data_IF_457153973262
#
_entry.id   IF_457153973262
#
_cell.length_a   1.000
_cell.length_b   1.000
_cell.length_c   1.000
_cell.angle_alpha   90.00
_cell.angle_beta   90.00
_cell.angle_gamma   90.00
#
_symmetry.space_group_name_H-M   'P 1'
#
loop_
_entity.id
_entity.type
_entity.pdbx_description
1 polymer ?
#
# COMPACT_ATOMS: atom_id res chain seq x y z
N UNK A 1 124.57 -129.73 41.22
CA UNK A 1 123.40 -129.16 42.22
C UNK A 1 123.37 -127.84 42.21
N UNK A 2 122.10 -127.14 42.26
CA UNK A 2 121.18 -125.33 42.87
C UNK A 2 122.38 -124.66 42.87
N UNK A 3 122.09 -122.90 41.92
CA UNK A 3 121.80 -121.83 42.28
C UNK A 3 122.32 -121.62 43.90
N UNK A 4 122.82 -120.03 44.51
CA UNK A 4 122.64 -119.37 44.11
C UNK A 4 123.86 -117.99 45.15
N UNK A 5 123.64 -116.82 44.43
CA UNK A 5 123.98 -115.46 45.32
C UNK A 5 124.71 -114.87 44.76
N UNK A 6 124.54 -113.52 44.01
CA UNK A 6 125.38 -112.40 43.93
C UNK A 6 124.91 -111.37 44.96
N UNK A 7 125.62 -110.67 45.50
CA UNK A 7 125.71 -109.00 46.87
C UNK A 7 126.39 -108.27 45.95
N UNK A 8 125.38 -107.21 45.69
CA UNK A 8 125.35 -105.66 45.36
C UNK A 8 125.73 -105.27 46.32
N UNK A 9 126.98 -104.03 46.09
CA UNK A 9 127.57 -103.18 47.35
C UNK A 9 126.65 -101.96 47.44
N UNK A 10 126.47 -101.32 48.53
CA UNK A 10 125.40 -100.06 49.11
C UNK A 10 126.22 -98.55 48.62
N UNK A 11 126.86 -98.98 47.59
CA UNK A 11 127.86 -97.62 46.82
C UNK A 11 126.81 -97.52 46.08
N UNK A 12 126.04 -98.19 45.13
CA UNK A 12 125.48 -98.25 43.79
C UNK A 12 124.34 -97.69 44.18
N UNK A 13 123.92 -97.89 45.31
CA UNK A 13 122.22 -97.35 45.99
C UNK A 13 122.42 -96.35 45.68
N UNK A 14 123.59 -95.54 46.37
CA UNK A 14 123.06 -94.38 46.97
C UNK A 14 123.75 -93.48 46.21
N UNK A 15 124.12 -93.61 44.68
CA UNK A 15 124.64 -92.96 43.80
C UNK A 15 122.85 -92.47 42.97
N UNK A 16 122.74 -94.14 43.04
CA UNK A 16 120.86 -94.06 42.44
C UNK A 16 119.83 -93.21 43.12
N UNK A 17 119.75 -93.04 44.43
CA UNK A 17 119.06 -92.41 44.77
C UNK A 17 119.37 -90.72 45.08
N UNK A 18 120.34 -90.16 44.54
CA UNK A 18 120.52 -88.60 44.48
C UNK A 18 120.55 -88.35 42.87
N UNK A 19 120.76 -89.30 42.38
CA UNK A 19 119.74 -88.74 40.66
C UNK A 19 118.54 -88.94 40.57
N UNK A 20 117.77 -89.37 41.65
CA UNK A 20 116.32 -88.98 41.56
C UNK A 20 115.31 -87.97 42.32
N UNK A 21 116.45 -86.95 42.59
CA UNK A 21 115.56 -85.47 42.65
C UNK A 21 115.16 -84.68 41.17
N UNK A 22 113.98 -85.34 41.15
CA UNK A 22 113.28 -84.56 40.02
C UNK A 22 112.69 -83.11 40.57
N UNK A 23 113.23 -81.77 39.72
CA UNK A 23 112.65 -80.74 39.62
C UNK A 23 111.37 -80.43 38.90
N UNK A 24 110.44 -80.81 39.33
CA UNK A 24 109.28 -80.51 38.38
C UNK A 24 108.95 -78.77 38.33
N UNK A 25 109.73 -78.22 37.42
CA UNK A 25 109.23 -77.10 36.93
C UNK A 25 107.96 -77.57 35.74
N UNK A 26 106.57 -76.43 37.15
CA UNK A 26 105.63 -76.31 36.82
C UNK A 26 105.21 -75.36 35.50
N UNK A 27 105.11 -75.58 34.79
CA UNK A 27 104.66 -74.71 33.69
C UNK A 27 103.25 -73.83 33.74
N UNK A 28 103.58 -72.12 33.29
CA UNK A 28 102.50 -71.51 33.75
C UNK A 28 101.62 -71.60 32.96
N UNK A 29 100.35 -71.77 33.57
CA UNK A 29 99.02 -71.71 33.22
C UNK A 29 98.68 -70.47 32.75
N UNK A 30 98.72 -69.24 32.97
CA UNK A 30 98.30 -67.93 32.62
C UNK A 30 99.65 -66.88 32.17
N UNK A 31 99.44 -66.01 31.19
CA UNK A 31 100.36 -64.87 31.01
C UNK A 31 99.70 -63.74 31.33
N UNK A 32 100.38 -62.87 31.99
CA UNK A 32 99.93 -61.29 32.19
C UNK A 32 101.27 -60.62 31.25
N UNK A 33 100.71 -59.62 30.62
CA UNK A 33 101.43 -58.83 30.25
C UNK A 33 101.44 -57.33 30.01
N UNK A 34 102.25 -56.82 30.80
CA UNK A 34 102.26 -55.04 31.61
C UNK A 34 101.45 -55.34 33.03
N UNK A 35 101.57 -56.08 33.27
CA UNK A 35 100.82 -56.63 35.01
C UNK A 35 102.25 -57.92 35.85
N UNK A 36 102.06 -56.96 37.31
CA UNK A 36 102.78 -58.18 38.03
C UNK A 36 101.84 -59.19 38.61
N UNK A 37 100.53 -59.11 38.71
CA UNK A 37 99.47 -60.18 38.68
C UNK A 37 98.79 -61.15 37.50
N UNK A 38 98.27 -62.50 37.83
CA UNK A 38 97.38 -62.77 36.59
C UNK A 38 96.15 -62.90 37.23
N UNK A 39 95.66 -62.78 35.69
CA UNK A 39 93.69 -62.81 36.22
C UNK A 39 93.27 -64.42 35.72
N UNK A 40 92.49 -65.22 36.61
CA UNK A 40 92.58 -65.89 36.70
C UNK A 40 91.73 -66.75 35.52
N UNK A 41 90.85 -65.71 35.01
CA UNK A 41 89.99 -66.21 33.97
C UNK A 41 90.54 -66.00 32.60
N UNK A 42 91.77 -65.45 32.55
CA UNK A 42 92.37 -64.74 31.32
C UNK A 42 93.71 -66.10 31.17
N UNK A 43 93.95 -66.63 29.77
CA UNK A 43 95.45 -67.57 29.30
C UNK A 43 95.94 -66.17 29.35
N UNK A 44 95.82 -65.15 28.57
CA UNK A 44 96.59 -64.04 28.25
C UNK A 44 95.82 -62.84 29.10
N UNK A 45 96.32 -62.33 29.64
CA UNK A 45 95.95 -60.73 30.20
C UNK A 45 96.82 -59.61 29.68
N UNK A 46 96.52 -58.62 28.64
CA UNK A 46 97.03 -57.95 28.50
C UNK A 46 96.33 -56.42 29.56
N UNK A 47 97.48 -56.04 30.49
CA UNK A 47 96.83 -54.67 30.54
C UNK A 47 98.14 -53.12 30.34
N UNK A 48 97.27 -52.61 29.44
CA UNK A 48 97.67 -51.38 28.80
C UNK A 48 97.92 -49.86 29.80
N UNK A 49 98.53 -49.32 29.42
CA UNK A 49 99.10 -48.43 30.40
C UNK A 49 98.45 -46.52 29.92
N UNK A 50 97.60 -47.12 28.64
CA UNK A 50 96.79 -45.89 28.02
C UNK A 50 97.94 -45.51 27.02
N UNK A 51 98.64 -45.65 26.71
CA UNK A 51 99.34 -45.48 25.14
C UNK A 51 99.66 -46.82 24.38
N UNK A 52 99.09 -47.87 24.66
CA UNK A 52 99.68 -49.34 24.26
C UNK A 52 98.30 -49.78 23.82
N UNK A 53 98.70 -49.99 22.60
CA UNK A 53 97.26 -50.80 21.62
C UNK A 53 97.98 -52.54 21.59
N UNK A 54 96.75 -53.26 20.83
CA UNK A 54 97.33 -54.29 20.19
C UNK A 54 97.37 -54.55 19.31
N UNK A 55 97.91 -55.09 18.44
CA UNK A 55 98.50 -54.95 16.69
C UNK A 55 98.03 -56.08 16.80
N UNK A 56 96.76 -56.87 16.25
CA UNK A 56 96.14 -58.11 15.29
C UNK A 56 97.01 -58.78 14.38
N UNK A 57 97.43 -59.85 14.00
CA UNK A 57 97.94 -60.02 13.03
C UNK A 57 97.27 -59.11 11.02
N UNK A 58 97.93 -58.67 10.48
CA UNK A 58 97.45 -58.25 9.41
C UNK A 58 97.54 -59.52 8.29
N UNK A 59 96.04 -59.78 7.85
CA UNK A 59 95.78 -60.31 6.41
C UNK A 59 95.33 -59.70 5.18
N UNK A 60 96.46 -59.68 3.80
CA UNK A 60 95.48 -59.41 2.79
C UNK A 60 94.19 -59.41 2.76
N UNK A 61 93.80 -60.55 3.11
CA UNK A 61 92.50 -60.91 2.56
C UNK A 61 91.80 -62.28 3.94
N UNK A 62 90.97 -61.63 4.77
CA UNK A 62 90.53 -63.22 5.66
C UNK A 62 90.42 -64.47 4.52
N UNK A 63 89.78 -64.17 3.74
CA UNK A 63 89.56 -65.58 2.75
C UNK A 63 90.54 -66.67 2.18
N UNK A 64 91.88 -65.60 2.42
CA UNK A 64 92.88 -66.00 1.52
C UNK A 64 93.60 -66.62 2.90
N UNK A 65 93.40 -67.04 3.96
CA UNK A 65 94.06 -67.61 5.12
C UNK A 65 93.70 -68.93 5.22
N UNK A 66 94.44 -70.10 4.80
CA UNK A 66 94.40 -71.26 4.69
C UNK A 66 94.69 -71.88 6.06
N UNK A 67 93.14 -72.92 6.50
CA UNK A 67 93.05 -73.59 7.28
C UNK A 67 92.91 -72.80 8.67
N UNK A 68 91.91 -71.92 9.39
CA UNK A 68 91.63 -70.78 9.86
C UNK A 68 91.17 -71.62 10.98
N UNK A 69 92.16 -71.49 12.46
CA UNK A 69 91.55 -72.11 13.75
C UNK A 69 90.40 -71.05 14.48
N UNK A 70 89.34 -72.27 14.85
CA UNK A 70 88.71 -71.35 16.02
C UNK A 70 89.28 -69.98 17.14
N UNK A 71 88.84 -69.38 17.26
CA UNK A 71 89.18 -68.35 17.87
C UNK A 71 89.79 -67.27 17.45
N UNK A 72 90.53 -68.17 15.88
CA UNK A 72 91.53 -66.94 15.32
C UNK A 72 90.76 -65.38 15.06
N UNK A 73 91.85 -64.14 15.27
CA UNK A 73 91.54 -63.12 15.23
C UNK A 73 92.32 -62.32 14.49
N UNK A 74 92.23 -61.40 13.63
CA UNK A 74 92.82 -61.12 12.30
C UNK A 74 92.22 -59.58 12.35
N UNK A 75 92.66 -58.52 12.13
CA UNK A 75 92.89 -57.54 10.89
C UNK A 75 93.27 -57.45 9.27
N UNK A 76 91.69 -57.86 8.71
CA UNK A 76 91.86 -57.85 7.54
C UNK A 76 91.94 -56.22 6.66
N UNK A 77 92.91 -56.54 5.70
CA UNK A 77 93.42 -55.55 4.97
C UNK A 77 92.85 -54.85 4.00
N UNK A 78 92.35 -55.48 2.98
CA UNK A 78 91.09 -55.44 1.89
C UNK A 78 89.87 -54.47 2.55
N UNK A 79 89.15 -54.71 3.81
CA UNK A 79 88.28 -54.26 3.72
C UNK A 79 87.92 -53.36 5.57
N UNK A 80 89.85 -53.50 6.06
CA UNK A 80 90.03 -52.49 7.16
C UNK A 80 89.10 -52.63 8.29
N UNK A 81 88.55 -54.09 8.41
CA UNK A 81 88.15 -54.52 9.65
C UNK A 81 88.88 -55.81 10.74
N UNK A 82 88.04 -55.71 11.81
CA UNK A 82 88.58 -57.19 12.55
C UNK A 82 87.56 -57.92 12.22
N UNK A 83 88.39 -58.81 12.23
CA UNK A 83 87.74 -60.45 11.88
C UNK A 83 88.27 -61.25 13.13
N UNK A 84 87.04 -62.11 13.37
CA UNK A 84 87.24 -63.69 14.43
C UNK A 84 86.77 -64.89 13.36
N UNK A 85 87.25 -65.93 13.90
CA UNK A 85 86.87 -67.09 13.27
C UNK A 85 86.12 -68.23 14.46
N UNK A 86 84.87 -68.27 13.88
CA UNK A 86 83.75 -68.61 15.15
C UNK A 86 83.87 -70.41 14.96
N UNK A 87 85.13 -71.17 14.15
CA UNK A 87 84.74 -72.57 13.41
C UNK A 87 84.36 -72.70 12.34
N UNK A 88 83.21 -72.28 11.82
CA UNK A 88 82.55 -72.21 10.20
C UNK A 88 83.28 -70.80 9.69
N UNK A 89 82.21 -70.03 10.17
CA UNK A 89 82.79 -68.73 9.55
C UNK A 89 83.86 -67.77 9.99
N UNK A 90 84.02 -66.34 8.95
CA UNK A 90 84.19 -65.49 9.56
C UNK A 90 83.55 -64.45 10.10
N UNK A 91 83.53 -63.39 11.20
CA UNK A 91 82.35 -62.69 11.88
C UNK A 91 83.10 -61.67 11.97
N UNK A 92 82.55 -60.48 11.63
CA UNK A 92 82.77 -58.89 12.07
C UNK A 92 82.56 -58.89 13.76
N UNK A 93 83.89 -58.03 14.03
CA UNK A 93 83.43 -57.54 15.62
C UNK A 93 82.75 -56.21 15.59
N UNK A 94 82.46 -55.79 14.36
CA UNK A 94 81.77 -54.34 14.30
C UNK A 94 80.90 -53.60 13.52
N UNK A 95 79.89 -53.16 13.38
CA UNK A 95 79.90 -52.53 12.08
C UNK A 95 78.03 -51.84 12.50
N UNK A 96 78.26 -50.78 12.99
CA UNK A 96 77.24 -49.43 12.98
C UNK A 96 76.64 -49.18 11.92
N UNK A 97 75.96 -49.40 11.08
CA UNK A 97 75.64 -48.67 9.57
C UNK A 97 74.05 -47.29 10.18
N UNK A 98 75.09 -46.15 9.81
CA UNK A 98 74.10 -44.59 10.25
C UNK A 98 74.55 -44.33 8.22
N UNK A 99 72.84 -44.54 7.87
CA UNK A 99 72.77 -43.80 6.27
C UNK A 99 72.75 -42.48 6.39
N UNK A 100 73.47 -41.99 5.48
CA UNK A 100 74.45 -40.37 5.60
C UNK A 100 73.18 -39.45 4.79
N UNK A 101 72.14 -39.85 4.54
CA UNK A 101 70.98 -39.32 3.36
C UNK A 101 69.78 -38.81 4.55
N UNK A 102 69.73 -37.27 4.48
CA UNK A 102 68.27 -36.58 5.25
C UNK A 102 67.13 -37.34 4.82
N UNK A 103 66.12 -37.96 4.92
CA UNK A 103 64.62 -38.70 4.83
C UNK A 103 64.07 -37.51 4.90
N UNK A 104 63.13 -36.99 4.02
CA UNK A 104 61.80 -36.15 4.26
C UNK A 104 60.55 -37.03 3.94
N UNK A 105 59.57 -36.35 4.48
CA UNK A 105 58.42 -36.47 4.05
C UNK A 105 57.67 -35.04 3.63
N UNK A 106 57.13 -35.61 2.22
CA UNK A 106 56.83 -34.85 1.48
C UNK A 106 55.54 -35.10 1.12
N UNK A 107 54.10 -34.45 1.09
CA UNK A 107 52.92 -34.34 0.01
C UNK A 107 53.16 -33.84 -1.17
N UNK A 108 52.80 -35.11 -1.49
CA UNK A 108 52.36 -34.08 -3.41
C UNK A 108 51.61 -35.41 -3.80
N UNK A 109 49.90 -34.22 -3.93
CA UNK A 109 48.75 -34.60 -3.96
C UNK A 109 47.91 -35.37 -3.25
N UNK A 110 47.90 -36.51 -3.11
CA UNK A 110 46.97 -37.40 -2.25
C UNK A 110 48.42 -38.26 -1.86
N UNK A 111 49.78 -38.32 -1.98
CA UNK A 111 50.36 -39.35 -1.63
C UNK A 111 50.96 -38.57 -0.56
N UNK A 112 51.16 -38.89 0.47
CA UNK A 112 52.25 -39.36 1.60
C UNK A 112 53.96 -39.85 1.58
N UNK A 113 54.51 -39.14 1.05
CA UNK A 113 56.18 -39.79 0.31
C UNK A 113 57.17 -39.62 1.34
N UNK A 114 57.85 -40.44 1.81
CA UNK A 114 59.04 -40.71 2.06
C UNK A 114 60.16 -40.53 0.94
N UNK A 115 60.73 -39.28 0.99
CA UNK A 115 62.17 -39.49 -0.22
C UNK A 115 63.36 -39.05 0.67
N UNK A 116 64.66 -39.52 -0.16
CA UNK A 116 65.43 -38.75 -0.10
C UNK A 116 65.83 -37.82 -1.13
N UNK A 117 67.13 -37.29 -0.45
CA UNK A 117 67.28 -36.18 -1.73
C UNK A 117 66.75 -35.51 -3.21
N UNK A 118 66.40 -37.31 -3.94
CA UNK A 118 66.10 -37.17 -4.97
C UNK A 118 65.10 -38.51 -5.74
N UNK A 119 64.65 -39.26 -5.05
CA UNK A 119 63.89 -40.19 -5.40
C UNK A 119 63.11 -40.13 -4.40
N UNK A 120 61.15 -41.35 -4.67
CA UNK A 120 60.49 -41.50 -3.72
C UNK A 120 61.09 -42.99 -3.33
N UNK A 121 61.28 -43.07 -1.73
CA UNK A 121 61.47 -44.36 -1.46
C UNK A 121 59.96 -45.21 -0.91
N UNK A 122 59.04 -44.22 -0.84
CA UNK A 122 58.19 -44.85 -0.13
C UNK A 122 56.70 -44.24 -0.32
N UNK A 123 55.61 -44.25 -0.33
CA UNK A 123 54.32 -43.77 -0.62
C UNK A 123 53.25 -44.22 -0.13
N UNK A 124 52.33 -43.39 0.40
CA UNK A 124 50.96 -43.67 0.73
C UNK A 124 49.72 -42.73 0.37
N UNK A 125 48.93 -43.61 -0.05
CA UNK A 125 47.63 -42.63 -0.66
C UNK A 125 46.75 -42.27 0.77
N UNK A 126 47.01 -41.04 1.18
CA UNK A 126 46.22 -40.70 2.32
C UNK A 126 44.30 -41.08 2.39
N UNK A 127 43.91 -40.51 0.96
CA UNK A 127 42.46 -40.65 0.70
C UNK A 127 42.24 -41.96 -0.46
N UNK A 128 41.54 -43.04 -0.02
CA UNK A 128 40.82 -44.07 -1.72
C UNK A 128 40.12 -43.75 -2.00
N UNK A 129 40.31 -43.85 -3.09
CA UNK A 129 39.29 -43.31 -4.60
C UNK A 129 39.41 -42.27 -5.37
N UNK A 130 38.47 -42.18 -6.84
CA UNK A 130 38.95 -41.09 -7.75
C UNK A 130 38.15 -39.76 -7.27
N UNK A 131 39.25 -38.97 -7.24
CA UNK A 131 39.48 -37.65 -7.24
C UNK A 131 38.80 -37.06 -8.83
N UNK A 132 37.15 -36.96 -8.03
CA UNK A 132 36.31 -36.28 -9.17
C UNK A 132 36.82 -34.94 -9.15
N UNK A 133 35.74 -34.43 -9.91
CA UNK A 133 36.20 -32.68 -10.76
C UNK A 133 35.25 -32.27 -9.18
N UNK A 134 36.04 -31.00 -8.64
CA UNK A 134 35.63 -30.22 -7.82
C UNK A 134 35.58 -31.41 -6.11
N UNK A 135 36.05 -32.35 -6.08
CA UNK A 135 36.55 -32.75 -4.87
C UNK A 135 37.51 -32.43 -3.76
N UNK A 136 36.88 -32.25 -2.53
CA UNK A 136 38.11 -31.81 -1.44
C UNK A 136 38.65 -33.20 -0.84
N UNK A 137 39.54 -32.85 -0.13
CA UNK A 137 39.92 -34.32 0.74
C UNK A 137 39.63 -34.22 1.78
N UNK A 138 38.80 -34.75 2.72
CA UNK A 138 38.11 -34.15 4.09
C UNK A 138 38.47 -35.52 4.91
N UNK A 139 38.82 -35.09 6.61
CA UNK A 139 38.70 -36.32 7.09
C UNK A 139 37.56 -36.85 7.72
N UNK A 140 37.13 -37.45 7.55
CA UNK A 140 35.35 -38.12 7.91
C UNK A 140 35.88 -39.81 8.52
N UNK A 141 35.05 -40.02 9.29
CA UNK A 141 34.66 -41.28 9.41
C UNK A 141 36.44 -42.11 10.33
N UNK A 142 37.52 -41.16 10.32
CA UNK A 142 38.93 -41.82 10.89
C UNK A 142 39.50 -42.13 9.87
N UNK A 143 39.24 -41.69 8.70
CA UNK A 143 40.11 -41.86 7.33
C UNK A 143 39.92 -39.93 6.62
N UNK A 144 41.43 -40.05 5.50
CA UNK A 144 40.99 -39.18 4.99
C UNK A 144 40.42 -39.87 3.37
N UNK A 145 39.18 -39.29 3.19
CA UNK A 145 38.36 -39.20 1.68
C UNK A 145 37.88 -38.43 0.83
N UNK A 146 37.78 -38.69 -0.44
CA UNK A 146 37.62 -37.37 -1.40
C UNK A 146 36.10 -36.99 -0.69
N UNK A 147 35.46 -35.79 -0.70
CA UNK A 147 33.95 -35.68 -0.97
C UNK A 147 33.80 -34.58 -1.96
N UNK A 148 32.85 -34.66 -2.78
CA UNK A 148 32.49 -33.25 -3.95
C UNK A 148 31.28 -32.59 -2.77
N UNK A 149 31.27 -31.48 -2.67
CA UNK A 149 30.70 -30.39 -2.77
C UNK A 149 29.41 -30.48 -3.33
N UNK A 150 27.90 -30.27 -2.49
CA UNK A 150 27.05 -31.00 -3.08
C UNK A 150 26.04 -29.90 -2.53
N UNK A 151 25.29 -29.24 -2.84
CA UNK A 151 23.53 -28.31 -2.77
C UNK A 151 23.95 -26.72 -3.41
N UNK A 152 24.42 -25.78 -2.83
CA UNK A 152 24.27 -24.42 -3.68
C UNK A 152 25.30 -23.91 -3.89
N UNK A 153 26.94 -24.73 -3.84
CA UNK A 153 28.40 -24.40 -4.43
C UNK A 153 28.59 -25.61 -4.89
N UNK A 154 28.70 -25.20 -5.97
CA UNK A 154 29.19 -26.06 -7.62
C UNK A 154 30.78 -25.69 -7.94
N UNK A 155 31.80 -26.00 -9.28
CA UNK A 155 32.43 -25.62 -9.59
C UNK A 155 33.72 -26.33 -9.22
N UNK A 156 35.13 -26.24 -10.09
CA UNK A 156 36.38 -26.63 -10.07
C UNK A 156 36.94 -26.01 -8.46
N UNK A 157 37.90 -26.22 -8.40
CA UNK A 157 38.75 -26.13 -7.06
C UNK A 157 39.53 -25.03 -7.55
N UNK A 158 39.60 -23.47 -7.25
CA UNK A 158 40.12 -22.15 -7.85
C UNK A 158 39.16 -21.87 -8.26
N UNK A 159 37.60 -22.28 -8.95
CA UNK A 159 36.77 -21.96 -9.64
C UNK A 159 35.21 -22.30 -9.13
N UNK A 160 34.98 -22.13 -7.81
CA UNK A 160 33.74 -22.61 -7.24
C UNK A 160 32.73 -21.77 -7.36
N UNK A 161 31.85 -21.83 -8.15
CA UNK A 161 30.50 -21.39 -8.26
C UNK A 161 29.18 -21.53 -7.16
N UNK A 162 28.27 -20.08 -6.54
CA UNK A 162 27.70 -20.64 -6.14
C UNK A 162 25.93 -20.35 -6.76
N UNK A 163 25.72 -21.41 -7.97
CA UNK A 163 24.22 -21.67 -8.37
C UNK A 163 23.22 -21.55 -8.00
N UNK A 164 22.90 -22.42 -6.49
CA UNK A 164 21.54 -22.72 -5.80
C UNK A 164 20.83 -21.10 -5.08
N UNK A 165 21.47 -20.47 -5.55
CA UNK A 165 20.74 -18.87 -4.85
C UNK A 165 20.15 -18.19 -6.05
N UNK A 166 20.61 -18.25 -7.14
CA UNK A 166 19.99 -17.61 -7.98
C UNK A 166 18.56 -18.25 -8.43
N UNK A 167 17.81 -17.41 -8.11
CA UNK A 167 16.43 -17.14 -8.74
C UNK A 167 15.01 -18.11 -7.47
N UNK A 168 15.90 -18.35 -6.17
CA UNK A 168 15.23 -18.68 -5.53
C UNK A 168 14.76 -17.46 -4.58
N UNK A 169 13.45 -17.76 -4.05
CA UNK A 169 12.29 -16.46 -3.85
C UNK A 169 13.14 -16.18 -2.05
N UNK A 170 13.43 -14.82 -1.89
CA UNK A 170 14.34 -14.61 -0.78
C UNK A 170 12.57 -14.51 0.15
N UNK A 171 12.26 -15.07 1.15
CA UNK A 171 11.22 -14.95 2.33
C UNK A 171 11.69 -13.16 2.37
N UNK A 172 10.85 -12.68 3.31
CA UNK A 172 10.55 -10.63 3.17
C UNK A 172 11.38 -10.85 4.66
N UNK A 173 12.15 -9.98 4.59
CA UNK A 173 13.42 -9.44 5.03
C UNK A 173 12.92 -8.14 6.01
N UNK A 174 13.25 -8.66 6.98
CA UNK A 174 13.16 -7.51 8.20
C UNK A 174 13.60 -5.94 7.37
N UNK A 175 13.36 -4.82 7.87
CA UNK A 175 14.04 -3.57 7.56
C UNK A 175 15.30 -3.27 7.90
N UNK A 176 15.74 -3.91 8.93
CA UNK A 176 16.99 -4.02 9.62
C UNK A 176 18.01 -5.23 9.08
N UNK A 177 17.49 -5.86 7.59
CA UNK A 177 18.61 -6.65 7.26
C UNK A 177 19.50 -6.65 6.03
N UNK A 178 20.71 -6.83 6.04
CA UNK A 178 21.46 -6.76 5.02
C UNK A 178 21.18 -8.08 3.91
N UNK A 179 21.22 -7.33 2.41
CA UNK A 179 21.30 -9.13 1.97
C UNK A 179 22.57 -8.64 1.23
N UNK A 180 23.23 -10.37 1.27
CA UNK A 180 24.51 -10.35 0.22
C UNK A 180 24.11 -10.13 -0.86
N UNK A 181 24.76 -9.17 -1.70
CA UNK A 181 24.45 -8.53 -3.39
C UNK A 181 25.52 -8.86 -3.71
N UNK A 182 25.35 -9.13 -4.95
CA UNK A 182 26.30 -8.92 -6.40
C UNK A 182 26.71 -7.43 -6.47
N UNK A 183 27.81 -6.77 -6.15
CA UNK A 183 28.05 -5.68 -6.90
C UNK A 183 29.16 -5.41 -7.31
N UNK A 184 29.00 -5.33 -8.89
CA UNK A 184 29.75 -5.05 -9.98
C UNK A 184 30.78 -4.56 -9.58
N UNK A 185 30.55 -2.79 -8.80
CA UNK A 185 31.42 -1.80 -8.45
C UNK A 185 32.32 -2.37 -7.11
N UNK A 186 31.74 -2.93 -6.52
CA UNK A 186 32.43 -3.45 -5.34
C UNK A 186 33.79 -4.51 -5.73
N UNK A 187 34.94 -3.96 -4.33
CA UNK A 187 36.64 -4.37 -4.93
C UNK A 187 37.21 -3.48 -5.66
N UNK A 188 36.89 -2.44 -5.65
CA UNK A 188 37.50 -1.26 -6.61
C UNK A 188 36.93 -1.93 -8.36
N UNK A 189 35.73 -1.93 -8.39
CA UNK A 189 35.24 -2.50 -9.72
C UNK A 189 36.10 -4.00 -10.18
N UNK A 190 36.14 -4.84 -9.96
CA UNK A 190 36.60 -6.33 -9.44
C UNK A 190 35.38 -7.14 -9.38
N UNK A 191 33.99 -6.40 -9.08
CA UNK A 191 32.63 -7.14 -8.74
C UNK A 191 33.00 -7.68 -6.83
N UNK A 192 31.95 -8.21 -6.45
CA UNK A 192 32.05 -8.61 -5.03
C UNK A 192 30.91 -8.73 -4.63
N UNK A 193 30.74 -9.64 -3.74
CA UNK A 193 29.49 -9.75 -2.98
C UNK A 193 29.71 -8.72 -1.77
N UNK A 194 28.77 -8.55 -1.46
CA UNK A 194 28.72 -7.43 -0.41
C UNK A 194 27.58 -7.31 0.25
N UNK A 195 27.19 -7.07 1.72
CA UNK A 195 26.19 -6.63 2.45
C UNK A 195 25.88 -5.33 2.06
N UNK A 196 24.37 -4.89 1.25
CA UNK A 196 23.88 -3.82 1.05
C UNK A 196 22.59 -4.21 1.31
N UNK A 197 21.77 -3.09 2.05
CA UNK A 197 20.78 -2.71 2.26
C UNK A 197 19.74 -2.94 1.29
N UNK A 198 18.56 -3.84 0.71
CA UNK A 198 18.10 -4.18 -0.15
C UNK A 198 17.16 -2.79 -0.79
N UNK A 199 18.00 -2.33 -2.36
CA UNK A 199 18.11 -0.82 -2.34
C UNK A 199 16.27 -0.85 -3.82
N UNK A 200 16.09 -2.00 -4.43
CA UNK A 200 14.58 -1.95 -4.65
C UNK A 200 13.79 -1.70 -4.55
N UNK A 201 13.19 -0.32 -5.10
CA UNK A 201 11.85 -0.12 -4.66
C UNK A 201 10.97 -1.24 -6.55
N UNK A 202 10.51 -2.47 -5.72
CA UNK A 202 9.83 -3.58 -6.30
C UNK A 202 8.65 -2.85 -7.47
N UNK A 203 8.84 -2.94 -8.57
CA UNK A 203 7.69 -2.64 -9.85
C UNK A 203 6.09 -3.67 -9.22
N UNK A 204 5.50 -2.79 -8.61
CA UNK A 204 3.98 -3.95 -8.85
C UNK A 204 3.91 -4.50 -10.51
N UNK A 205 4.06 -5.18 -10.41
CA UNK A 205 3.85 -5.88 -11.75
C UNK A 205 2.26 -6.60 -12.17
N UNK A 206 1.66 -7.01 -11.02
CA UNK A 206 0.08 -7.12 -10.70
C UNK A 206 -0.19 -7.16 -9.27
N UNK A 207 -1.24 -6.17 -8.69
CA UNK A 207 -2.37 -6.37 -7.62
C UNK A 207 -3.34 -6.83 -7.86
N UNK A 208 -3.29 -8.77 -7.40
CA UNK A 208 -4.26 -9.43 -7.57
C UNK A 208 -5.05 -9.68 -6.28
N UNK A 209 -5.89 -8.79 -5.90
CA UNK A 209 -7.21 -9.08 -5.30
C UNK A 209 -8.48 -8.71 -5.01
N UNK A 210 -9.23 -9.27 -4.38
CA UNK A 210 -10.95 -8.88 -4.31
C UNK A 210 -11.11 -7.90 -3.70
N UNK A 211 -12.04 -6.97 -4.57
CA UNK A 211 -12.12 -5.72 -3.80
C UNK A 211 -12.71 -5.95 -2.53
N UNK A 212 -12.35 -4.78 -1.90
CA UNK A 212 -11.37 -3.92 -2.07
C UNK A 212 -9.69 -4.24 -1.62
N UNK A 213 -9.45 -3.59 -2.42
CA UNK A 213 -7.36 -3.69 -2.27
C UNK A 213 -6.76 -3.21 -1.27
N UNK A 214 -6.85 -4.07 -0.05
CA UNK A 214 -5.93 -3.40 0.99
C UNK A 214 -4.88 -3.55 1.71
N UNK A 215 -3.84 -2.95 1.56
CA UNK A 215 -2.46 -2.88 2.07
C UNK A 215 -2.65 -2.79 3.40
N UNK A 216 -2.34 -4.37 4.23
CA UNK A 216 -2.28 -4.80 4.92
C UNK A 216 -0.70 -4.58 5.66
N UNK A 217 -0.79 -3.63 6.35
CA UNK A 217 0.61 -3.19 7.24
C UNK A 217 1.71 -3.96 7.21
N UNK A 218 3.26 -3.60 6.68
CA UNK A 218 4.48 -4.40 7.11
C UNK A 218 5.86 -3.29 6.74
N UNK A 219 5.31 -2.07 6.89
CA UNK A 219 6.30 -0.99 7.35
C UNK A 219 7.25 -0.15 6.76
N UNK A 220 6.47 -0.17 5.57
CA UNK A 220 6.49 1.02 4.32
C UNK A 220 5.08 1.36 4.20
N UNK A 221 4.65 2.33 4.13
CA UNK A 221 3.09 2.70 3.49
C UNK A 221 3.18 3.04 2.21
N UNK A 222 2.96 1.56 1.70
CA UNK A 222 3.29 1.35 -0.02
C UNK A 222 1.54 2.62 -0.07
N UNK A 223 1.41 3.83 -0.78
CA UNK A 223 0.17 4.38 -0.65
C UNK A 223 -0.12 3.77 -2.31
N UNK A 224 -1.06 2.88 -2.36
CA UNK A 224 -1.66 2.80 -3.66
C UNK A 224 -2.46 3.72 -3.74
N UNK A 225 -1.97 4.74 -4.53
CA UNK A 225 -2.50 6.54 -4.64
C UNK A 225 -3.25 6.05 -6.07
N UNK A 226 -4.37 6.52 -6.04
CA UNK A 226 -4.97 6.82 -7.60
C UNK A 226 -4.63 8.26 -8.18
N UNK A 227 -4.29 8.34 -9.18
CA UNK A 227 -3.47 9.99 -9.49
C UNK A 227 -4.71 10.57 -9.66
N UNK A 228 -4.54 11.92 -9.59
CA UNK A 228 -6.27 12.94 -9.87
C UNK A 228 -6.16 12.45 -11.42
N UNK A 229 -7.66 12.33 -11.60
CA UNK A 229 -7.78 11.65 -12.80
C UNK A 229 -7.68 10.78 -13.47
N UNK A 230 -7.23 9.86 -12.57
CA UNK A 230 -6.62 8.11 -12.86
C UNK A 230 -7.95 7.68 -13.04
N UNK A 231 -9.11 7.23 -12.62
CA UNK A 231 -10.48 7.00 -12.96
C UNK A 231 -10.77 7.66 -13.79
N UNK A 232 -10.34 6.91 -15.09
CA UNK A 232 -11.66 7.04 -16.23
C UNK A 232 -12.07 6.34 -16.70
N UNK A 233 -13.21 6.47 -17.86
CA UNK A 233 -14.26 6.19 -18.28
C UNK A 233 -14.27 4.65 -18.54
N UNK A 234 -12.68 4.02 -19.27
CA UNK A 234 -12.33 2.53 -19.00
C UNK A 234 -12.30 2.02 -18.04
N UNK A 235 -12.22 2.40 -16.66
CA UNK A 235 -11.55 2.18 -15.26
C UNK A 235 -13.08 1.95 -14.91
N UNK A 236 -14.32 3.04 -15.37
CA UNK A 236 -15.65 3.16 -14.37
C UNK A 236 -16.40 2.44 -15.71
N UNK A 237 -16.80 1.15 -15.80
CA UNK A 237 -18.03 0.95 -16.58
C UNK A 237 -19.70 1.67 -16.37
N UNK A 238 -20.26 1.68 -17.58
CA UNK A 238 -21.11 1.85 -17.37
C UNK A 238 -22.49 1.87 -16.59
N UNK A 239 -22.88 2.46 -15.41
CA UNK A 239 -23.88 1.96 -14.44
C UNK A 239 -22.76 1.50 -13.05
N UNK A 240 -21.63 1.87 -13.00
CA UNK A 240 -20.69 1.30 -12.03
C UNK A 240 -20.85 1.94 -10.64
N UNK A 241 -21.16 3.21 -10.91
CA UNK A 241 -21.54 3.87 -9.70
C UNK A 241 -23.06 3.98 -9.42
N UNK A 242 -24.02 3.32 -8.64
CA UNK A 242 -25.31 3.16 -8.50
C UNK A 242 -25.53 3.88 -7.55
N UNK A 243 -26.53 4.15 -6.87
CA UNK A 243 -26.96 4.95 -5.76
C UNK A 243 -26.54 4.52 -4.44
N UNK A 244 -26.79 2.68 -4.35
CA UNK A 244 -26.12 2.40 -3.27
C UNK A 244 -24.53 2.58 -3.11
N UNK A 245 -23.62 3.40 -3.96
CA UNK A 245 -22.56 3.73 -3.74
C UNK A 245 -21.92 4.82 -3.49
N UNK A 246 -23.28 5.80 -3.38
CA UNK A 246 -22.95 7.23 -3.08
C UNK A 246 -23.69 7.23 -1.74
N UNK A 247 -23.05 7.44 -0.85
CA UNK A 247 -23.17 8.05 0.39
C UNK A 247 -24.49 9.43 0.20
N UNK A 248 -25.62 8.73 1.22
CA UNK A 248 -26.10 10.10 1.04
C UNK A 248 -25.85 11.10 1.81
N UNK A 249 -26.57 12.55 0.70
CA UNK A 249 -26.11 13.68 1.14
C UNK A 249 -24.64 13.86 1.35
N UNK A 250 -23.93 13.37 0.45
CA UNK A 250 -22.57 13.49 0.17
C UNK A 250 -22.14 14.61 -1.03
N UNK A 251 -23.52 14.69 -1.81
CA UNK A 251 -22.82 15.47 -3.16
C UNK A 251 -23.39 16.77 -2.89
N UNK A 252 -22.24 17.60 -2.76
CA UNK A 252 -22.78 19.14 -2.68
C UNK A 252 -22.86 19.86 -3.89
N UNK A 253 -22.86 20.96 -3.88
CA UNK A 253 -22.84 21.96 -5.25
C UNK A 253 -21.23 21.80 -5.71
N UNK A 254 -20.48 21.85 -4.78
CA UNK A 254 -19.00 21.80 -5.53
C UNK A 254 -18.00 20.58 -6.16
N UNK A 255 -18.80 19.59 -6.24
CA UNK A 255 -18.56 17.99 -6.60
C UNK A 255 -19.61 18.62 -8.02
N UNK A 256 -20.62 19.01 -8.26
CA UNK A 256 -21.33 19.36 -9.99
C UNK A 256 -20.34 20.42 -10.65
N UNK A 257 -20.02 20.23 -11.89
CA UNK A 257 -19.68 21.80 -12.51
C UNK A 257 -20.84 22.73 -12.57
N UNK A 258 -20.43 23.72 -12.54
CA UNK A 258 -21.33 24.92 -12.84
C UNK A 258 -22.20 24.68 -14.33
N UNK A 259 -21.32 23.58 -14.96
CA UNK A 259 -21.84 23.45 -16.56
C UNK A 259 -22.52 22.32 -16.93
N UNK A 260 -22.89 21.44 -15.65
CA UNK A 260 -23.11 20.28 -15.68
C UNK A 260 -24.49 20.36 -16.36
N UNK A 261 -24.73 19.21 -17.58
CA UNK A 261 -26.11 19.56 -18.31
C UNK A 261 -27.00 18.20 -17.57
N UNK A 262 -27.17 17.76 -16.28
CA UNK A 262 -28.15 17.62 -15.59
C UNK A 262 -29.27 16.82 -16.17
N UNK A 263 -29.86 15.83 -16.87
CA UNK A 263 -31.00 16.00 -17.22
C UNK A 263 -32.42 16.00 -16.66
N UNK A 264 -33.23 16.73 -16.28
CA UNK A 264 -34.55 16.80 -15.89
C UNK A 264 -34.98 15.33 -15.19
N UNK A 265 -34.50 14.29 -16.47
CA UNK A 265 -35.17 12.57 -15.82
C UNK A 265 -34.07 12.14 -14.97
N UNK A 266 -33.08 12.72 -13.99
CA UNK A 266 -32.30 12.48 -13.04
C UNK A 266 -32.85 13.57 -11.91
N UNK A 267 -33.10 13.94 -12.08
CA UNK A 267 -34.57 15.03 -11.04
C UNK A 267 -35.38 14.04 -11.06
N UNK A 268 -36.25 13.65 -9.28
CA UNK A 268 -37.60 13.13 -9.26
C UNK A 268 -38.27 14.12 -10.49
N UNK A 269 -39.13 13.42 -11.16
CA UNK A 269 -40.00 13.91 -11.98
C UNK A 269 -41.60 14.84 -11.36
N UNK A 270 -41.47 16.08 -11.46
CA UNK A 270 -42.53 16.50 -10.83
C UNK A 270 -43.66 16.09 -11.37
N UNK A 271 -45.21 16.01 -10.55
CA UNK A 271 -46.59 15.52 -11.28
C UNK A 271 -46.84 16.77 -12.00
N UNK A 272 -47.78 16.63 -13.04
CA UNK A 272 -48.18 17.44 -14.37
C UNK A 272 -48.78 18.60 -13.52
N UNK A 273 -48.04 19.88 -13.74
CA UNK A 273 -48.90 21.18 -13.11
C UNK A 273 -47.85 21.45 -12.02
N UNK A 274 -46.67 21.17 -11.62
CA UNK A 274 -45.66 21.10 -10.86
C UNK A 274 -44.72 21.80 -11.60
N UNK A 275 -43.99 23.23 -11.09
CA UNK A 275 -42.84 23.64 -11.64
C UNK A 275 -41.79 23.34 -10.15
N UNK A 276 -40.24 23.30 -10.65
CA UNK A 276 -39.48 23.33 -9.94
C UNK A 276 -39.48 24.49 -9.12
N UNK A 277 -39.27 24.75 -7.80
CA UNK A 277 -39.13 26.00 -7.19
C UNK A 277 -37.89 25.36 -6.00
N UNK A 278 -37.34 26.66 -5.31
CA UNK A 278 -36.87 27.30 -4.19
C UNK A 278 -37.69 27.12 -3.36
N UNK A 279 -37.94 26.14 -1.78
CA UNK A 279 -38.44 26.53 -1.08
C UNK A 279 -37.17 27.13 0.04
N UNK A 280 -37.43 27.87 0.73
CA UNK A 280 -35.93 27.55 2.09
C UNK A 280 -34.92 27.52 1.41
N UNK A 281 -34.35 27.66 0.48
CA UNK A 281 -32.93 27.28 -0.35
C UNK A 281 -32.97 25.61 -0.80
N UNK A 282 -33.84 24.73 -0.64
CA UNK A 282 -34.03 23.78 -1.55
C UNK A 282 -35.32 23.38 -2.60
N UNK A 283 -34.38 22.89 -3.49
CA UNK A 283 -35.46 22.42 -4.79
C UNK A 283 -36.52 21.73 -4.03
N UNK A 284 -37.74 22.06 -4.75
CA UNK A 284 -39.03 21.50 -4.07
C UNK A 284 -39.88 21.64 -5.22
N UNK A 285 -40.63 20.52 -5.72
CA UNK A 285 -41.89 20.58 -6.77
C UNK A 285 -43.08 21.37 -6.29
N UNK A 286 -43.45 22.00 -6.31
CA UNK A 286 -44.63 22.89 -5.75
C UNK A 286 -45.66 22.67 -7.45
N UNK A 287 -46.71 23.05 -6.54
CA UNK A 287 -48.06 23.52 -7.59
C UNK A 287 -47.90 24.93 -8.15
N UNK A 288 -47.64 24.67 -9.44
CA UNK A 288 -47.56 25.83 -10.31
C UNK A 288 -49.13 26.96 -9.79
N UNK A 289 -48.68 27.85 -9.21
CA UNK A 289 -49.41 28.56 -9.21
C UNK A 289 -49.99 29.76 -10.55
N UNK A 290 -50.40 28.79 -11.60
CA UNK A 290 -50.72 30.00 -12.47
C UNK A 290 -52.02 30.56 -12.31
N UNK A 291 -52.31 31.92 -12.43
CA UNK A 291 -53.84 32.38 -12.70
C UNK A 291 -53.80 31.61 -14.29
N UNK A 292 -55.90 31.85 -14.27
CA UNK A 292 -55.90 31.75 -15.16
C UNK A 292 -55.86 32.40 -16.20
N UNK A 293 -55.74 33.90 -15.80
CA UNK A 293 -55.60 35.05 -16.61
C UNK A 293 -54.11 35.34 -17.30
N UNK A 294 -54.07 35.37 -18.28
CA UNK A 294 -52.82 35.35 -18.99
C UNK A 294 -52.59 37.00 -19.90
N UNK A 295 -53.79 37.63 -20.18
CA UNK A 295 -53.54 38.65 -19.85
C UNK A 295 -55.19 39.59 -20.05
N UNK A 296 -55.20 40.89 -19.69
CA UNK A 296 -56.44 41.46 -19.94
C UNK A 296 -56.45 42.62 -20.25
N UNK A 297 -56.90 43.31 -21.52
CA UNK A 297 -56.97 44.54 -22.11
C UNK A 297 -57.85 45.27 -21.18
N UNK A 298 -57.77 46.29 -20.82
CA UNK A 298 -58.58 47.01 -20.18
C UNK A 298 -59.39 47.82 -21.38
N UNK A 299 -60.64 48.03 -21.64
CA UNK A 299 -61.27 48.46 -22.15
C UNK A 299 -61.95 49.39 -21.19
N UNK A 300 -63.20 50.65 -22.22
CA UNK A 300 -63.65 51.52 -21.20
C UNK A 300 -64.20 51.20 -20.03
N UNK A 301 -64.08 51.84 -19.16
CA UNK A 301 -64.73 51.68 -17.93
C UNK A 301 -64.04 50.68 -16.83
N UNK A 302 -62.69 50.28 -17.06
CA UNK A 302 -62.10 49.41 -16.45
C UNK A 302 -60.75 50.14 -16.32
N UNK A 303 -60.15 49.96 -15.20
CA UNK A 303 -59.14 51.09 -14.46
C UNK A 303 -58.30 49.51 -14.35
N UNK A 304 -56.83 50.08 -14.54
CA UNK A 304 -55.90 49.25 -14.03
C UNK A 304 -54.89 48.80 -15.64
N UNK A 305 -55.34 49.14 -16.34
CA UNK A 305 -54.32 49.15 -17.43
C UNK A 305 -54.24 47.30 -17.54
N UNK A 306 -53.38 46.56 -18.64
CA UNK A 306 -52.90 45.52 -18.96
C UNK A 306 -52.22 44.69 -17.94
N UNK A 307 -53.04 43.97 -17.55
CA UNK A 307 -52.64 43.22 -16.24
C UNK A 307 -51.50 41.56 -16.89
N UNK A 308 -50.06 42.03 -16.93
CA UNK A 308 -49.90 40.29 -17.61
C UNK A 308 -49.11 39.37 -16.55
N UNK A 309 -49.65 39.69 -15.35
CA UNK A 309 -48.91 38.39 -14.00
C UNK A 309 -49.56 38.75 -12.87
N UNK A 310 -49.76 39.25 -12.15
CA UNK A 310 -50.94 39.69 -11.24
C UNK A 310 -51.37 41.50 -10.72
N UNK A 311 -52.64 41.17 -10.48
CA UNK A 311 -53.28 42.69 -10.52
C UNK A 311 -54.52 42.85 -10.20
N UNK A 312 -55.45 44.05 -9.69
CA UNK A 312 -56.29 43.94 -9.98
C UNK A 312 -57.32 44.55 -10.58
N UNK A 313 -58.41 44.01 -10.83
CA UNK A 313 -59.44 44.81 -12.22
C UNK A 313 -60.63 45.79 -11.04
N UNK A 314 -60.20 46.83 -11.87
CA UNK A 314 -61.45 47.84 -10.83
C UNK A 314 -62.01 49.05 -11.93
N UNK A 315 -63.37 48.87 -11.58
CA UNK A 315 -64.27 49.72 -12.58
C UNK A 315 -64.34 50.91 -12.48
N UNK A 316 -64.34 51.82 -12.84
CA UNK A 316 -64.45 53.44 -13.15
C UNK A 316 -65.58 53.82 -12.71
N UNK A 317 -66.35 54.08 -11.82
CA UNK A 317 -67.21 54.21 -11.74
C UNK A 317 -67.57 55.91 -11.46
N UNK A 318 -68.91 56.25 -11.76
CA UNK A 318 -69.14 57.45 -11.35
C UNK A 318 -70.29 58.30 -12.46
N UNK A 319 -70.87 59.52 -12.36
CA UNK A 319 -71.92 60.19 -12.81
C UNK A 319 -71.21 61.09 -14.19
N UNK A 320 -70.15 60.92 -14.25
CA UNK A 320 -69.55 62.00 -15.43
C UNK A 320 -69.41 61.11 -16.61
N UNK A 321 -69.36 61.59 -17.94
CA UNK A 321 -68.89 60.84 -19.50
C UNK A 321 -67.90 59.87 -19.37
N UNK A 322 -68.64 58.70 -19.83
CA UNK A 322 -67.73 57.68 -19.65
C UNK A 322 -66.89 56.68 -18.78
N UNK A 323 -67.86 57.28 -17.61
CA UNK A 323 -68.12 56.34 -15.91
C UNK A 323 -68.83 55.20 -16.52
N UNK A 324 -69.18 54.24 -15.47
CA UNK A 324 -70.08 53.34 -15.41
C UNK A 324 -70.81 53.93 -14.28
N UNK A 325 -71.93 53.89 -14.31
CA UNK A 325 -72.93 54.61 -13.06
C UNK A 325 -73.02 53.51 -12.40
N UNK A 326 -72.86 53.69 -10.85
CA UNK A 326 -73.05 52.92 -9.92
C UNK A 326 -73.99 53.15 -9.34
N UNK A 327 -74.92 52.12 -8.37
CA UNK A 327 -76.20 52.41 -7.84
C UNK A 327 -75.43 52.88 -6.55
N UNK A 328 -76.49 54.15 -5.89
CA UNK A 328 -75.93 54.52 -4.89
C UNK A 328 -76.02 53.22 -3.46
N UNK A 329 -76.04 53.74 -2.43
CA UNK A 329 -75.73 52.43 -0.82
C UNK A 329 -77.62 51.99 -0.49
N UNK A 330 -78.28 52.68 -1.34
CA UNK A 330 -79.78 52.70 -1.03
C UNK A 330 -80.06 51.93 -2.93
N UNK A 331 -79.45 51.25 -3.54
CA UNK A 331 -80.07 50.97 -4.92
C UNK A 331 -80.88 51.89 -5.64
N UNK A 332 -80.25 52.92 -5.68
CA UNK A 332 -81.42 53.84 -6.55
C UNK A 332 -80.18 54.58 -7.91
N UNK A 333 -80.37 54.73 -8.71
CA UNK A 333 -79.30 55.18 -9.61
C UNK A 333 -78.87 56.79 -8.74
N UNK A 334 -78.07 57.06 -8.89
CA UNK A 334 -77.36 58.79 -8.67
C UNK A 334 -78.27 59.72 -9.30
N UNK A 335 -78.15 60.74 -8.39
CA UNK A 335 -78.82 61.87 -9.99
C UNK A 335 -78.08 62.21 -10.92
N UNK A 336 -78.34 61.72 -11.94
CA UNK A 336 -78.07 62.48 -13.76
C UNK A 336 -79.23 62.35 -14.22
N UNK A 337 -79.00 63.09 -15.53
CA UNK A 337 -79.92 63.79 -16.45
C UNK A 337 -80.30 62.13 -17.36
N UNK A 338 -81.85 61.26 -16.63
CA UNK A 338 -82.44 60.45 -17.19
C UNK A 338 -82.92 60.65 -18.75
N UNK A 339 -83.28 61.41 -19.29
CA UNK A 339 -84.05 61.88 -20.29
C UNK A 339 -83.79 60.91 -21.21
N UNK A 340 -82.61 60.10 -21.52
CA UNK A 340 -82.68 58.99 -22.26
C UNK A 340 -83.13 57.75 -21.45
N UNK A 341 -83.06 57.63 -20.05
CA UNK A 341 -83.11 56.23 -19.46
C UNK A 341 -84.76 56.01 -19.23
N UNK A 342 -85.64 56.80 -18.86
CA UNK A 342 -86.68 57.10 -18.16
C UNK A 342 -87.78 56.49 -19.14
N UNK A 343 -87.64 56.41 -20.42
CA UNK A 343 -88.34 56.23 -21.38
C UNK A 343 -90.06 56.93 -21.25
N UNK A 344 -90.45 58.15 -21.01
CA UNK A 344 -91.13 58.97 -20.23
C UNK A 344 -91.66 59.58 -21.70
N UNK A 345 -93.23 58.96 -22.09
CA UNK A 345 -93.56 59.03 -23.37
C UNK A 345 -94.08 61.13 -23.47
N UNK A 346 -93.23 61.53 -24.33
CA UNK A 346 -93.81 63.08 -24.69
C UNK A 346 -95.08 63.41 -23.90
N UNK A 347 -96.18 62.96 -23.45
CA UNK A 347 -97.84 62.57 -22.96
C UNK A 347 -97.76 62.25 -21.57
N UNK A 348 -96.27 62.23 -21.43
CA UNK A 348 -96.78 61.32 -19.68
C UNK A 348 -96.43 62.16 -18.59
N UNK A 349 -95.45 63.57 -19.27
CA UNK A 349 -95.34 65.00 -18.53
C UNK A 349 -96.50 66.08 -18.31
N UNK A 350 -97.93 65.57 -18.92
CA UNK A 350 -98.67 66.24 -19.01
C UNK A 350 -99.70 65.96 -18.05
N UNK A 351 -99.54 65.34 -17.37
CA UNK A 351 -100.44 65.51 -15.97
C UNK A 351 -98.93 65.61 -14.72
N UNK A 352 -99.03 66.41 -13.96
CA UNK A 352 -98.07 66.57 -13.38
C UNK A 352 -97.96 66.53 -11.98
N UNK A 353 -98.34 65.04 -11.60
CA UNK A 353 -98.20 64.79 -10.25
C UNK A 353 -97.09 63.95 -10.11
N UNK A 354 -96.39 65.76 -9.88
CA UNK A 354 -95.15 65.10 -8.66
C UNK A 354 -95.88 64.55 -7.66
N UNK A 355 -96.19 63.38 -6.78
CA UNK A 355 -96.68 63.02 -5.50
C UNK A 355 -95.51 63.23 -4.86
N UNK A 356 -95.92 64.21 -3.97
CA UNK A 356 -95.24 64.83 -3.08
C UNK A 356 -93.88 65.62 -3.33
N UNK A 357 -94.03 66.32 -4.59
CA UNK A 357 -93.42 67.81 -5.04
C UNK A 357 -94.14 68.90 -4.83
N UNK A 358 -93.61 69.57 -4.03
CA UNK A 358 -94.11 71.32 -3.96
C UNK A 358 -93.18 71.57 -5.54
N UNK A 359 -94.03 72.46 -6.48
CA UNK A 359 -93.70 72.87 -7.10
C UNK A 359 -92.69 74.36 -6.93
N UNK A 360 -91.56 74.30 -6.62
CA UNK A 360 -90.77 75.56 -6.23
C UNK A 360 -91.06 76.53 -6.62
N UNK A 361 -90.60 77.55 -6.32
CA UNK A 361 -90.66 79.33 -6.98
C UNK A 361 -90.11 79.19 -8.16
N UNK A 362 -91.12 80.17 -8.96
CA UNK A 362 -90.63 79.97 -10.53
C UNK A 362 -91.13 78.81 -11.18
N UNK A 363 -92.03 77.72 -11.35
CA UNK A 363 -92.42 76.81 -11.60
C UNK A 363 -93.62 78.10 -12.82
N UNK A 364 -93.62 78.08 -13.99
CA UNK A 364 -94.25 79.28 -14.74
C UNK A 364 -95.33 77.99 -15.19
N UNK A 365 -96.84 78.05 -14.81
CA UNK A 365 -97.83 77.37 -15.57
C UNK A 365 -97.97 78.40 -16.67
N UNK A 366 -98.01 78.18 -18.35
CA UNK A 366 -98.43 78.92 -19.05
C UNK A 366 -99.93 79.56 -18.99
N UNK A 367 -100.30 80.63 -19.41
CA UNK A 367 -101.48 81.80 -19.14
C UNK A 367 -102.52 80.33 -20.38
N UNK A 368 -103.83 79.86 -20.08
CA UNK A 368 -104.83 78.81 -20.56
C UNK A 368 -104.39 76.87 -20.66
N UNK A 369 -103.57 76.56 -19.53
CA UNK A 369 -103.27 75.48 -19.36
C UNK A 369 -104.03 74.72 -18.27
N UNK A 370 -104.67 75.10 -17.70
CA UNK A 370 -105.44 74.69 -16.29
C UNK A 370 -107.08 74.43 -16.70
N UNK A 371 -107.25 73.30 -17.18
CA UNK A 371 -108.55 72.90 -17.69
C UNK A 371 -109.56 72.78 -16.24
N UNK A 372 -109.01 72.44 -15.37
CA UNK A 372 -109.58 71.82 -14.20
C UNK A 372 -108.72 71.33 -12.63
N UNK A 373 -108.50 72.39 -12.30
CA UNK A 373 -108.00 72.60 -11.07
C UNK A 373 -108.77 71.82 -10.08
N UNK A 374 -108.21 71.16 -9.35
CA UNK A 374 -108.90 70.93 -7.53
C UNK A 374 -107.90 72.10 -6.97
N UNK A 375 -109.21 73.28 -6.46
CA UNK A 375 -108.23 74.30 -5.97
C UNK A 375 -108.56 74.10 -4.28
N UNK A 376 -108.26 73.77 -3.80
CA UNK A 376 -108.54 74.01 -1.91
C UNK A 376 -109.84 75.25 -1.36
N UNK A 377 -110.48 75.12 -0.64
CA UNK A 377 -111.46 76.44 -0.45
C UNK A 377 -110.49 77.15 -0.04
N UNK A 378 -109.15 76.94 0.96
CA UNK A 378 -108.59 77.85 1.91
C UNK A 378 -107.64 78.78 0.59
N UNK A 379 -107.71 78.50 -0.96
CA UNK A 379 -105.87 79.23 -1.68
C UNK A 379 -106.80 80.32 -1.70
N UNK A 380 -105.61 81.08 -1.43
CA UNK A 380 -105.59 82.50 -1.59
C UNK A 380 -105.02 83.37 -3.16
N UNK A 381 -106.44 83.00 -4.13
CA UNK A 381 -106.35 83.18 -5.73
C UNK A 381 -106.45 84.45 -5.76
N UNK A 382 -105.21 85.16 -5.88
CA UNK A 382 -105.36 87.41 -6.31
C UNK A 382 -106.57 87.40 -7.32
N UNK A 383 -107.56 88.11 -7.31
CA UNK A 383 -108.69 88.32 -8.21
C UNK A 383 -108.00 88.95 -9.64
N UNK A 384 -106.73 89.05 -9.67
CA UNK A 384 -106.12 89.62 -10.90
C UNK A 384 -105.70 88.75 -11.80
N UNK A 385 -105.74 87.11 -11.54
CA UNK A 385 -105.63 85.74 -11.90
C UNK A 385 -107.06 84.70 -12.71
N UNK A 386 -108.07 85.74 -12.11
CA UNK A 386 -109.64 85.14 -12.38
C UNK A 386 -109.53 85.66 -13.79
N UNK A 387 -110.32 84.93 -14.29
CA UNK A 387 -110.98 85.41 -16.03
C UNK A 387 -112.07 86.80 -15.86
N UNK A 388 -111.85 87.06 -17.01
CA UNK A 388 -112.69 88.21 -16.56
C UNK A 388 -114.48 88.39 -16.75
N UNK A 389 -114.95 87.19 -16.99
CA UNK A 389 -116.23 86.10 -16.97
C UNK A 389 -116.57 85.52 -15.31
N UNK A 390 -115.32 85.85 -14.60
CA UNK A 390 -116.15 85.35 -13.42
C UNK A 390 -116.53 86.71 -13.34
N UNK A 391 -117.58 86.77 -12.94
CA UNK A 391 -118.57 87.99 -11.87
C UNK A 391 -118.23 87.43 -9.81
N UNK A 392 -117.25 88.13 -9.72
CA UNK A 392 -117.37 87.97 -8.32
C UNK A 392 -118.23 88.75 -7.64
N UNK A 393 -119.68 88.54 -7.25
CA UNK A 393 -120.40 88.72 -6.55
C UNK A 393 -119.69 88.98 -4.83
N UNK A 394 -119.51 90.41 -4.99
CA UNK A 394 -119.14 90.92 -4.02
C UNK A 394 -119.47 91.78 -2.61
N UNK A 395 -120.98 92.00 -2.81
CA UNK A 395 -121.92 92.82 -1.79
C UNK A 395 -122.17 92.17 -1.62
N UNK A 396 -122.48 92.63 -0.38
CA UNK A 396 -123.08 91.92 0.88
C UNK A 396 -125.02 91.70 0.42
N UNK A 397 -125.17 90.84 0.74
CA UNK A 397 -126.63 90.30 0.15
C UNK A 397 -127.58 91.08 1.88
N UNK A 398 -128.61 91.71 0.33
CA UNK A 398 -129.57 92.43 1.01
C UNK A 398 -129.70 94.00 0.52
N UNK A 399 -128.44 94.38 0.12
CA UNK A 399 -128.44 95.75 0.05
C UNK A 399 -129.24 96.25 -1.43
N UNK A 400 -129.93 97.43 -0.94
CA UNK A 400 -130.99 97.93 -1.91
C UNK A 400 -130.14 98.52 -3.17
N UNK A 401 -130.31 98.37 -4.61
CA UNK A 401 -129.55 98.80 -5.45
C UNK A 401 -128.97 98.15 -6.63
N UNK A 402 -129.35 96.45 -6.46
CA UNK A 402 -128.97 95.63 -6.91
C UNK A 402 -129.60 94.83 -8.17
N UNK A 403 -130.42 96.07 -9.00
CA UNK A 403 -130.77 96.34 -10.72
C UNK A 403 -130.37 97.43 -11.01
N UNK A 404 -129.53 98.14 -11.95
CA UNK A 404 -129.09 99.32 -12.19
C UNK A 404 -128.51 99.20 -14.13
N UNK A 405 -129.49 99.89 -14.32
CA UNK A 405 -129.38 99.69 -16.50
C UNK A 405 -130.26 100.08 -16.79
N UNK A 406 -130.01 100.78 -17.91
CA UNK A 406 -131.19 101.65 -19.15
C UNK A 406 -132.50 100.58 -19.00
N UNK A 407 -133.53 100.14 -18.83
CA UNK A 407 -134.67 99.57 -19.50
C UNK A 407 -135.90 99.84 -20.22
N UNK A 408 -135.37 101.16 -21.09
CA UNK A 408 -136.24 101.79 -22.06
C UNK A 408 -136.82 100.66 -22.83
N UNK A 409 -136.85 99.66 -23.15
CA UNK A 409 -137.23 98.92 -23.87
C UNK A 409 -137.95 97.87 -22.81
N UNK A 410 -138.32 97.56 -21.80
CA UNK A 410 -139.14 96.95 -20.98
C UNK A 410 -138.15 96.14 -20.28
N UNK A 411 -138.54 95.95 -18.87
CA UNK A 411 -138.03 94.86 -17.66
C UNK A 411 -139.01 93.79 -18.05
N UNK A 412 -138.62 92.74 -18.41
CA UNK A 412 -139.79 91.88 -18.46
C UNK A 412 -139.02 90.86 -17.00
N UNK A 413 -139.58 90.46 -16.14
CA UNK A 413 -139.74 89.60 -14.91
C UNK A 413 -141.06 89.05 -15.40
N UNK A 414 -139.73 87.70 -15.73
CA UNK A 414 -141.26 86.27 -15.83
C UNK A 414 -141.48 86.03 -14.45
N UNK A 415 -142.74 86.48 -14.08
CA UNK A 415 -143.11 85.35 -12.64
C UNK A 415 -143.36 84.53 -12.70
N UNK A 416 -142.35 83.34 -11.94
CA UNK A 416 -142.68 81.93 -12.04
C UNK A 416 -142.03 81.77 -10.21
#
# INVERSE_FOLDING_TARGET
MKLTKAYFSPIILSLIVVLMVSLEVTAQNEVAIGSSTTKSNAILWLNGNGSQGLILPVVTNKSAVSGPDKGMVVFDDSDGKVWYRNGSTWVEVGGGSGSTTNLNLSLQGNQLQLKDATSVLSSVNLATGTQGNGAFMVFQGGAWQYATLSGDVTGLNGALQVGGMKGKTMASLPSSTQVLAYDPAANSGNGGWVFQSPTGVGSVTSVTGTAPVTVTNGTTTPTIAIAIGGITNALLANNAVTSAKIQDATIADIDIADAAAIAVSKLSKGADGQVLTTVAGTPSWSAGSTGTVTSVTAGTGLTGGPITTTGALSVDVGTTANKIVQLDGTGRLPAIDGSQLTNIPVGTVADGSITGGTAGAGVKIAAGTITNANISGSANIAATKLASTVVLDTEAPNAAGDINGDFSSGLQIKTG
#
